data_IF_929524640689
#
_entry.id   IF_929524640689
#
_cell.length_a   1.000
_cell.length_b   1.000
_cell.length_c   1.000
_cell.angle_alpha   90.00
_cell.angle_beta   90.00
_cell.angle_gamma   90.00
#
_symmetry.space_group_name_H-M   'P 1'
#
loop_
_entity.id
_entity.type
_entity.pdbx_description
1 polymer ?
#
# COMPACT_ATOMS: atom_id res chain seq x y z
N UNK A 1 18.47 7.80 -5.73
CA UNK A 1 18.74 6.17 -6.01
C UNK A 1 17.00 5.60 -5.82
N UNK A 2 16.80 4.58 -6.17
CA UNK A 2 15.31 3.42 -5.90
C UNK A 2 14.71 3.85 -4.68
N UNK A 3 16.13 3.05 -3.98
CA UNK A 3 15.68 2.94 -2.13
C UNK A 3 15.26 4.44 -1.41
N UNK A 4 15.37 5.53 -1.99
CA UNK A 4 15.16 6.93 -1.38
C UNK A 4 13.75 7.00 -1.95
N UNK A 5 13.37 6.70 -3.48
CA UNK A 5 12.48 6.50 -3.56
C UNK A 5 11.02 5.68 -3.21
N UNK A 6 11.38 4.45 -2.96
CA UNK A 6 10.45 3.52 -1.66
C UNK A 6 11.07 4.03 -0.62
N UNK A 7 11.69 4.81 -0.14
CA UNK A 7 11.62 5.05 1.43
C UNK A 7 10.27 6.60 1.55
N UNK A 8 10.99 7.24 0.68
CA UNK A 8 9.93 8.77 0.33
C UNK A 8 8.44 8.68 0.16
N UNK A 9 8.09 7.09 -1.19
CA UNK A 9 6.95 7.26 -1.50
C UNK A 9 5.49 7.33 -0.83
N UNK A 10 4.34 8.38 -0.92
CA UNK A 10 3.44 8.20 -0.38
C UNK A 10 2.24 8.20 -0.98
N UNK A 11 0.86 7.74 -0.64
CA UNK A 11 -0.30 8.26 -1.34
C UNK A 11 -0.33 9.59 -0.85
N UNK A 12 -0.86 10.02 -2.39
CA UNK A 12 -1.39 11.51 -2.06
C UNK A 12 -2.73 11.64 -1.47
N UNK A 13 -3.34 12.64 -0.98
CA UNK A 13 -4.54 12.50 -0.44
C UNK A 13 -5.63 12.68 -1.77
N UNK A 14 -5.45 13.42 -2.86
CA UNK A 14 -6.45 12.99 -4.25
C UNK A 14 -6.30 11.61 -5.35
N UNK A 15 -4.95 10.80 -4.26
CA UNK A 15 -4.62 9.76 -5.40
C UNK A 15 -5.64 8.30 -4.89
N UNK A 16 -5.84 7.52 -6.07
CA UNK A 16 -6.68 6.31 -5.49
C UNK A 16 -5.31 5.17 -5.17
N UNK A 17 -6.22 3.86 -4.58
CA UNK A 17 -4.92 3.18 -4.02
C UNK A 17 -4.20 2.63 -5.29
N UNK A 18 -4.75 2.31 -6.14
CA UNK A 18 -4.66 2.10 -7.35
C UNK A 18 -3.07 2.17 -8.39
N UNK A 19 -3.57 3.77 -8.00
CA UNK A 19 -2.68 4.54 -8.39
C UNK A 19 -1.16 4.83 -7.78
N UNK A 20 -1.07 4.61 -6.59
CA UNK A 20 -0.20 4.22 -5.24
C UNK A 20 0.66 3.40 -5.51
N UNK A 21 -0.47 2.17 -5.72
CA UNK A 21 0.35 0.80 -5.68
C UNK A 21 0.45 0.37 -7.31
N UNK A 22 0.55 1.29 -8.29
CA UNK A 22 1.15 0.75 -9.33
C UNK A 22 2.46 1.58 -9.64
N UNK A 23 2.49 2.75 -8.92
CA UNK A 23 3.93 3.67 -8.48
C UNK A 23 4.91 2.71 -7.62
N UNK A 24 4.33 2.42 -6.74
CA UNK A 24 5.67 1.41 -5.57
C UNK A 24 5.78 0.38 -6.12
N UNK A 25 5.10 -0.14 -7.03
CA UNK A 25 5.49 -1.64 -7.74
C UNK A 25 6.27 -1.24 -8.93
N UNK A 26 6.20 0.07 -9.59
CA UNK A 26 7.34 0.48 -10.73
C UNK A 26 8.45 0.58 -9.89
N UNK A 27 8.42 0.71 -8.91
CA UNK A 27 9.94 1.15 -8.02
C UNK A 27 10.37 -0.37 -7.35
N UNK A 28 9.37 -1.27 -7.33
CA UNK A 28 9.72 -2.33 -6.51
C UNK A 28 10.79 -3.62 -7.82
N UNK A 29 9.52 -2.73 -8.92
CA UNK A 29 10.28 -3.83 -10.24
C UNK A 29 11.58 -3.18 -10.59
N UNK A 30 11.74 -2.05 -10.25
CA UNK A 30 13.08 -1.08 -11.20
C UNK A 30 13.99 -2.19 -10.21
N UNK A 31 13.66 -1.90 -8.73
CA UNK A 31 14.82 -2.68 -7.66
C UNK A 31 15.26 -3.98 -8.15
N UNK A 32 14.47 -4.99 -8.41
CA UNK A 32 14.54 -6.20 -8.96
C UNK A 32 15.54 -6.29 -9.88
N UNK A 33 15.19 -5.54 -11.22
CA UNK A 33 15.81 -5.30 -12.55
C UNK A 33 17.18 -5.16 -12.10
N UNK A 34 17.33 -4.27 -11.15
CA UNK A 34 19.09 -3.79 -11.03
C UNK A 34 19.34 -4.78 -9.81
N UNK A 35 19.38 -5.83 -9.71
CA UNK A 35 19.17 -6.54 -8.76
C UNK A 35 18.95 -6.30 -7.13
N UNK A 36 18.64 -5.38 -6.91
CA UNK A 36 17.76 -4.70 -5.32
C UNK A 36 16.82 -5.92 -5.24
N UNK A 37 17.28 -6.56 -3.40
CA UNK A 37 16.17 -7.30 -3.59
C UNK A 37 15.05 -6.53 -2.43
N UNK A 38 14.06 -6.56 -2.59
CA UNK A 38 12.68 -5.76 -1.82
C UNK A 38 11.82 -6.86 -1.23
N UNK A 39 12.08 -7.32 0.21
CA UNK A 39 11.26 -8.12 0.70
C UNK A 39 9.87 -8.22 0.69
N UNK A 40 8.69 -8.92 0.25
CA UNK A 40 7.38 -8.78 0.08
C UNK A 40 6.94 -8.37 1.70
N UNK A 41 7.63 -8.47 2.94
CA UNK A 41 6.74 -7.90 4.23
C UNK A 41 8.10 -6.34 4.69
N UNK A 42 8.93 -6.33 3.67
CA UNK A 42 9.12 -4.64 3.26
C UNK A 42 7.91 -3.55 2.61
N UNK A 43 7.31 -4.61 2.08
CA UNK A 43 6.30 -3.78 0.92
C UNK A 43 5.16 -3.83 1.73
N UNK A 44 4.82 -4.68 2.17
CA UNK A 44 3.64 -4.36 3.10
C UNK A 44 3.89 -3.38 3.89
N UNK A 45 4.92 -3.57 5.08
CA UNK A 45 5.08 -2.57 5.99
C UNK A 45 5.07 -0.79 5.26
N UNK A 46 5.35 -0.71 4.18
CA UNK A 46 5.34 0.71 3.34
C UNK A 46 4.40 0.76 3.11
N UNK A 47 3.24 0.07 2.50
CA UNK A 47 2.51 0.35 2.09
C UNK A 47 1.69 0.74 3.29
N UNK A 48 0.95 -0.03 4.59
CA UNK A 48 0.78 0.52 5.76
C UNK A 48 1.06 1.64 6.24
N UNK A 49 2.46 2.11 6.18
CA UNK A 49 2.93 3.69 6.34
C UNK A 49 2.84 4.80 5.50
N UNK A 50 2.23 4.14 4.41
CA UNK A 50 2.17 5.43 3.03
C UNK A 50 0.92 6.00 3.34
N UNK A 51 -0.26 5.40 3.42
CA UNK A 51 -1.69 5.50 3.60
C UNK A 51 -2.19 6.75 4.10
N UNK A 52 -2.92 7.32 3.57
CA UNK A 52 -3.49 9.17 4.06
C UNK A 52 -4.36 8.14 5.27
N UNK A 53 -4.95 9.42 6.11
CA UNK A 53 -5.54 8.98 7.16
C UNK A 53 -7.14 8.67 7.26
N UNK A 54 -7.70 8.75 5.75
CA UNK A 54 -8.88 8.24 5.46
C UNK A 54 -8.81 6.46 5.75
N UNK A 55 -7.62 6.10 5.48
CA UNK A 55 -7.61 4.33 5.88
C UNK A 55 -6.96 4.26 7.24
N UNK A 56 -7.00 5.30 8.19
CA UNK A 56 -6.29 4.76 9.87
C UNK A 56 -7.44 3.57 10.02
N UNK A 57 -8.55 3.60 10.18
CA UNK A 57 -9.91 2.86 11.05
C UNK A 57 -9.20 1.39 9.92
N UNK A 58 -9.28 1.01 8.64
CA UNK A 58 -8.87 0.02 7.66
C UNK A 58 -7.39 -0.54 8.37
N UNK A 59 -6.60 0.47 8.66
CA UNK A 59 -5.00 -0.23 8.99
C UNK A 59 -5.32 -0.72 10.44
N UNK A 60 -6.00 -0.12 11.01
CA UNK A 60 -5.81 -0.36 12.81
C UNK A 60 -6.84 -2.04 12.60
N UNK A 61 -7.30 -1.99 11.89
CA UNK A 61 -7.89 -3.51 12.02
C UNK A 61 -7.49 -4.67 10.99
N UNK A 62 -6.39 -4.54 10.22
CA UNK A 62 -5.49 -5.44 9.44
C UNK A 62 -4.46 -5.25 10.34
N UNK A 63 -3.90 -4.47 11.03
CA UNK A 63 -2.74 -5.00 12.07
C UNK A 63 -3.21 -5.93 13.73
N UNK A 64 -4.51 -5.57 13.94
CA UNK A 64 -5.33 -6.57 15.10
C UNK A 64 -5.93 -8.09 14.58
N UNK A 65 -6.17 -7.90 13.28
CA UNK A 65 -6.66 -9.12 13.33
C UNK A 65 -5.97 -10.15 13.01
N UNK A 66 -4.13 -10.12 11.92
CA UNK A 66 -3.58 -11.17 11.78
C UNK A 66 -2.21 -10.95 11.84
N UNK A 67 -1.70 -9.90 12.47
CA UNK A 67 -0.29 -9.11 12.51
C UNK A 67 0.28 -8.62 10.88
N UNK A 68 1.49 -7.71 11.05
CA UNK A 68 1.94 -6.79 9.77
C UNK A 68 2.76 -8.13 9.03
N UNK A 69 3.30 -8.87 10.08
CA UNK A 69 4.39 -9.82 9.36
C UNK A 69 4.19 -10.81 8.66
N UNK A 70 2.64 -11.64 8.95
CA UNK A 70 1.89 -12.72 8.20
C UNK A 70 0.91 -12.44 6.88
N UNK A 71 0.94 -11.16 7.00
CA UNK A 71 -0.02 -10.38 5.59
C UNK A 71 0.63 -10.67 4.66
N UNK A 72 0.00 -11.11 3.60
CA UNK A 72 0.03 -11.46 1.80
C UNK A 72 0.11 -10.08 1.30
N UNK A 73 0.66 -9.39 0.90
CA UNK A 73 0.55 -8.48 -0.38
C UNK A 73 -0.66 -8.40 -0.92
N UNK A 74 -0.65 -9.69 -1.89
CA UNK A 74 -2.04 -9.60 -2.92
C UNK A 74 -3.51 -9.71 -1.68
N UNK A 75 -3.11 -9.96 -0.56
CA UNK A 75 -4.66 -9.83 0.66
C UNK A 75 -4.88 -8.58 0.82
N UNK A 76 -3.28 -7.31 0.81
CA UNK A 76 -3.55 -6.58 1.49
C UNK A 76 -4.20 -5.51 0.73
N UNK A 77 -3.01 -5.94 -0.59
CA UNK A 77 -3.64 -4.78 -1.76
C UNK A 77 -5.20 -4.89 -2.20
N UNK A 78 -5.57 -5.98 -2.21
CA UNK A 78 -7.35 -6.27 -2.45
C UNK A 78 -8.33 -5.59 -1.72
N UNK A 79 -7.70 -6.09 -0.11
CA UNK A 79 -8.73 -4.98 0.98
C UNK A 79 -8.65 -3.61 0.96
N UNK A 80 -7.39 -2.79 0.69
CA UNK A 80 -7.28 -1.91 0.37
C UNK A 80 -7.92 -1.17 -1.00
N UNK A 81 -7.88 -2.36 -1.80
CA UNK A 81 -8.44 -1.68 -3.04
C UNK A 81 -10.24 -1.47 -2.86
N UNK A 82 -10.47 -2.74 -2.02
CA UNK A 82 -12.33 -2.92 -2.42
C UNK A 82 -12.35 -1.59 -1.14
N UNK A 83 -11.71 -1.44 -0.20
CA UNK A 83 -12.25 -0.31 0.38
C UNK A 83 -12.17 1.05 -0.29
N UNK A 84 -10.69 1.49 -1.19
CA UNK A 84 -10.94 2.41 -1.27
C UNK A 84 -12.42 3.11 -2.50
N UNK A 85 -12.36 1.86 -3.07
CA UNK A 85 -13.24 1.68 -3.97
C UNK A 85 -15.24 2.02 -3.09
N UNK A 86 -15.09 1.47 -2.22
CA UNK A 86 -16.36 1.18 -1.50
C UNK A 86 -16.96 2.66 -0.90
N UNK A 87 -15.26 2.97 0.01
CA UNK A 87 -15.56 4.70 -0.31
C UNK A 87 -16.11 5.52 -0.58
N UNK A 88 -15.76 5.17 -1.98
CA UNK A 88 -15.77 6.46 -3.15
C UNK A 88 -17.73 6.38 -3.44
N UNK A 89 -18.35 4.54 -2.85
CA UNK A 89 -20.15 4.42 -3.38
C UNK A 89 -20.40 4.78 -2.34
N UNK A 90 -20.07 5.28 -1.03
CA UNK A 90 -20.84 5.32 0.00
C UNK A 90 -21.57 7.05 -0.33
N UNK A 91 -21.08 7.43 -1.03
CA UNK A 91 -21.37 9.07 -1.16
C UNK A 91 -22.22 9.33 -2.66
N UNK A 92 -23.39 8.32 -2.98
CA UNK A 92 -24.02 8.59 -3.90
C UNK A 92 -26.02 8.34 -2.69
N UNK A 93 -26.51 9.79 -3.32
CA UNK A 93 -27.16 10.20 -2.22
C UNK A 93 -28.90 9.25 -2.56
#
# INVERSE_FOLDING_TARGET
MLTSRFETIRMEDHENFGEFHAKLMDIVNSSFNLGGLILKSKVVRKILRSLPERFRAKVTIIKESKGVDFLKVDELVGSLQTFDHLGNQRALP
#
